data_IF_554848592889
#
_entry.id   IF_554848592889
#
_cell.length_a   1.000
_cell.length_b   1.000
_cell.length_c   1.000
_cell.angle_alpha   90.00
_cell.angle_beta   90.00
_cell.angle_gamma   90.00
#
_symmetry.space_group_name_H-M   'P 1'
#
loop_
_entity.id
_entity.type
_entity.pdbx_description
1 polymer ?
#
# COMPACT_ATOMS: atom_id res chain seq x y z
N UNK A 1 -14.47 -11.20 -3.80
CA UNK A 1 -13.75 -10.11 -5.44
C UNK A 1 -15.00 -10.20 -6.24
N UNK A 2 -15.75 -11.70 -6.82
CA UNK A 2 -16.42 -11.42 -7.34
C UNK A 2 -17.69 -11.30 -7.86
N UNK A 3 -18.50 -10.89 -6.39
CA UNK A 3 -19.58 -10.81 -5.92
C UNK A 3 -19.62 -9.16 -5.84
N UNK A 4 -18.58 -8.71 -5.80
CA UNK A 4 -18.35 -7.48 -5.44
C UNK A 4 -18.09 -6.47 -6.97
N UNK A 5 -18.11 -7.20 -7.67
CA UNK A 5 -17.65 -6.97 -9.20
C UNK A 5 -15.88 -6.58 -9.85
N UNK A 6 -15.20 -6.94 -8.64
CA UNK A 6 -13.84 -6.69 -8.81
C UNK A 6 -13.28 -8.04 -9.79
N UNK A 7 -12.68 -7.30 -11.15
CA UNK A 7 -11.59 -8.22 -11.69
C UNK A 7 -10.24 -8.20 -11.24
N UNK A 8 -9.80 -9.67 -10.74
CA UNK A 8 -8.72 -10.07 -10.39
C UNK A 8 -7.29 -10.07 -11.33
N UNK A 9 -6.18 -9.76 -10.99
CA UNK A 9 -5.34 -10.04 -11.31
C UNK A 9 -4.62 -10.60 -10.85
N UNK A 10 -4.02 -11.89 -10.58
CA UNK A 10 -3.47 -12.63 -9.27
C UNK A 10 -2.63 -13.22 -9.63
N UNK A 11 -1.41 -13.26 -8.96
CA UNK A 11 0.07 -14.58 -9.18
C UNK A 11 -0.38 -15.11 -7.94
N UNK A 12 -0.10 -16.67 -8.95
CA UNK A 12 0.04 -17.88 -7.96
C UNK A 12 1.55 -18.32 -7.02
N UNK A 13 1.61 -18.34 -5.97
CA UNK A 13 2.93 -18.45 -5.31
C UNK A 13 2.69 -19.91 -4.62
N UNK A 14 3.00 -20.84 -5.64
CA UNK A 14 2.67 -22.15 -5.01
C UNK A 14 3.39 -23.03 -3.76
N UNK A 15 4.96 -22.18 -3.57
CA UNK A 15 5.72 -22.36 -2.60
C UNK A 15 5.62 -21.85 -1.63
N UNK A 16 4.44 -20.83 -1.58
CA UNK A 16 4.24 -19.87 -0.25
C UNK A 16 2.77 -19.90 0.58
N UNK A 17 2.85 -18.98 1.44
CA UNK A 17 1.18 -18.90 1.99
C UNK A 17 0.86 -17.56 2.10
N UNK A 18 -0.80 -17.76 2.03
CA UNK A 18 -1.15 -16.77 2.13
C UNK A 18 -1.06 -16.01 3.51
N UNK A 19 -0.79 -14.45 3.19
CA UNK A 19 -0.53 -13.40 4.11
C UNK A 19 -1.71 -13.58 5.19
N UNK A 20 -1.68 -13.75 6.59
CA UNK A 20 -2.26 -13.68 7.75
C UNK A 20 -1.80 -12.64 8.74
N UNK A 21 -3.18 -12.10 9.75
CA UNK A 21 -3.20 -11.42 10.41
C UNK A 21 -3.72 -11.94 12.13
N UNK A 22 -2.72 -11.95 13.13
CA UNK A 22 -3.41 -12.14 14.45
C UNK A 22 -3.39 -10.93 14.96
N UNK A 23 -5.25 -11.22 15.39
CA UNK A 23 -5.64 -10.08 16.02
C UNK A 23 -6.38 -10.04 17.70
N UNK A 24 -5.43 -9.52 18.29
CA UNK A 24 -6.01 -9.76 19.76
C UNK A 24 -7.11 -7.60 20.08
N UNK A 25 -7.74 -8.40 20.78
CA UNK A 25 -8.38 -7.09 20.95
C UNK A 25 -9.03 -7.03 22.36
N UNK A 26 -8.33 -6.31 23.43
CA UNK A 26 -8.34 -6.28 25.14
C UNK A 26 -10.10 -5.57 24.91
N UNK A 27 -10.44 -6.32 25.88
CA UNK A 27 -11.75 -6.24 26.12
C UNK A 27 -12.07 -4.88 26.38
N UNK A 28 -11.40 -4.17 27.52
CA UNK A 28 -11.67 -3.17 27.94
C UNK A 28 -11.59 -1.75 27.28
N UNK A 29 -10.67 -1.92 27.04
CA UNK A 29 -10.70 -0.30 25.95
C UNK A 29 -10.39 -0.53 24.36
N UNK A 30 -11.04 -2.03 23.97
CA UNK A 30 -11.22 -1.76 21.91
C UNK A 30 -9.80 -1.84 21.81
N UNK A 31 -8.72 -1.89 22.20
CA UNK A 31 -7.58 -1.79 21.61
C UNK A 31 -7.24 -2.72 20.80
N UNK A 32 -6.49 -3.06 19.74
CA UNK A 32 -5.96 -3.82 19.04
C UNK A 32 -4.37 -4.11 19.12
N UNK A 33 -3.76 -5.23 19.29
CA UNK A 33 -2.70 -5.77 18.91
C UNK A 33 -2.52 -6.41 17.60
N UNK A 34 -1.92 -6.97 17.09
CA UNK A 34 -1.96 -7.24 15.25
C UNK A 34 0.03 -7.94 15.07
N UNK A 35 -0.41 -9.61 15.26
CA UNK A 35 1.12 -10.17 14.54
C UNK A 35 0.70 -10.39 12.87
N UNK A 36 1.37 -9.76 12.03
CA UNK A 36 1.30 -9.85 10.68
C UNK A 36 2.28 -10.88 10.41
N UNK A 37 1.52 -11.82 9.58
CA UNK A 37 2.58 -13.00 8.49
C UNK A 37 2.58 -13.17 7.23
N UNK A 38 3.16 -12.15 6.63
CA UNK A 38 2.89 -11.32 5.53
C UNK A 38 2.91 -12.13 3.93
N UNK A 39 3.19 -13.47 4.20
CA UNK A 39 3.36 -14.91 3.45
C UNK A 39 2.97 -14.47 1.97
N UNK A 40 2.71 -14.42 1.08
CA UNK A 40 2.63 -14.44 -0.40
C UNK A 40 2.91 -12.80 -1.03
N UNK A 41 2.53 -11.95 -0.04
CA UNK A 41 2.32 -10.64 -0.58
C UNK A 41 3.85 -9.77 -0.06
N UNK A 42 4.34 -10.88 0.19
CA UNK A 42 5.80 -10.05 0.58
C UNK A 42 6.79 -10.72 -0.75
N UNK A 43 6.24 -11.29 -1.23
CA UNK A 43 6.83 -11.85 -2.93
C UNK A 43 6.55 -11.07 -3.98
N UNK A 44 5.72 -10.02 -4.02
CA UNK A 44 5.79 -9.63 -5.13
C UNK A 44 6.64 -8.32 -5.79
N UNK A 45 7.26 -8.94 -6.65
CA UNK A 45 8.40 -8.28 -7.33
C UNK A 45 7.89 -7.27 -8.27
N UNK A 46 9.32 -6.27 -8.75
CA UNK A 46 8.74 -5.30 -9.62
C UNK A 46 8.76 -5.78 -11.11
N UNK A 47 9.25 -7.25 -11.28
CA UNK A 47 9.30 -7.88 -12.09
C UNK A 47 7.75 -8.15 -12.38
N UNK A 48 6.72 -8.56 -11.18
CA UNK A 48 5.44 -8.88 -11.32
C UNK A 48 4.34 -7.76 -12.19
N UNK A 49 5.00 -6.71 -11.77
CA UNK A 49 3.98 -5.73 -11.58
C UNK A 49 4.12 -4.83 -12.83
N UNK A 50 5.72 -5.19 -13.93
CA UNK A 50 6.28 -4.69 -14.92
C UNK A 50 5.18 -5.76 -16.11
N UNK A 51 5.18 -6.92 -15.99
CA UNK A 51 4.25 -7.94 -16.73
C UNK A 51 2.53 -7.43 -16.26
N UNK A 52 2.29 -6.82 -15.53
CA UNK A 52 0.90 -6.09 -15.47
C UNK A 52 0.98 -4.61 -15.83
N UNK A 53 1.81 -4.33 -16.30
CA UNK A 53 1.93 -2.91 -16.33
C UNK A 53 1.02 -1.75 -16.94
N UNK A 54 0.42 -3.02 -18.34
CA UNK A 54 -1.13 -2.87 -19.48
C UNK A 54 -1.96 -2.43 -18.73
N UNK A 55 -2.36 -2.95 -17.44
CA UNK A 55 -3.33 -3.01 -16.83
C UNK A 55 -3.53 -1.61 -15.99
N UNK A 56 -2.33 -1.59 -15.21
CA UNK A 56 -1.88 0.00 -14.69
C UNK A 56 -1.91 1.02 -15.29
N UNK A 57 -1.76 0.99 -16.62
CA UNK A 57 -1.42 2.19 -17.66
C UNK A 57 -2.93 2.08 -18.17
N UNK A 58 -4.31 1.46 -17.95
CA UNK A 58 -5.27 1.70 -18.91
C UNK A 58 -6.29 2.22 -17.65
N UNK A 59 -5.92 2.56 -16.47
CA UNK A 59 -6.79 2.58 -14.77
C UNK A 59 -6.80 4.30 -14.93
N UNK A 60 -7.80 4.75 -14.61
CA UNK A 60 -8.08 5.81 -14.05
C UNK A 60 -7.35 6.35 -13.29
N UNK A 61 -7.34 5.73 -12.24
CA UNK A 61 -6.38 5.45 -10.59
C UNK A 61 -6.12 4.45 -10.55
N UNK A 62 -4.63 4.79 -9.71
CA UNK A 62 -4.12 3.93 -9.29
C UNK A 62 -3.77 3.82 -7.95
N UNK A 63 -3.87 2.66 -6.84
CA UNK A 63 -3.95 2.97 -5.33
C UNK A 63 -2.94 2.09 -4.75
N UNK A 64 -2.28 2.27 -3.84
CA UNK A 64 -1.78 1.27 -3.15
C UNK A 64 -0.94 1.55 -1.82
N UNK A 65 -0.53 0.57 -0.98
CA UNK A 65 -0.15 0.84 0.09
C UNK A 65 0.99 0.38 0.27
N UNK A 66 1.83 -0.57 1.82
CA UNK A 66 2.78 -1.13 1.97
C UNK A 66 2.64 -1.96 2.68
N UNK A 67 2.04 -2.79 2.06
CA UNK A 67 1.94 -4.49 2.86
C UNK A 67 2.55 -4.78 2.20
N UNK A 68 3.13 -4.99 0.96
CA UNK A 68 4.41 -5.43 -0.09
C UNK A 68 5.29 -5.15 -0.25
N UNK A 69 6.66 -5.39 -0.46
CA UNK A 69 8.20 -4.54 -0.54
C UNK A 69 7.56 -3.44 -1.67
N UNK A 70 8.43 -2.29 -1.13
CA UNK A 70 8.27 -0.68 -1.45
C UNK A 70 8.75 -0.85 -2.73
N UNK A 71 9.43 -1.61 -3.03
CA UNK A 71 10.35 -1.16 -4.78
C UNK A 71 9.03 -1.97 -5.51
N UNK A 72 8.15 -2.64 -5.71
CA UNK A 72 6.81 -2.88 -5.82
C UNK A 72 5.85 -1.98 -5.58
N UNK A 73 5.73 -1.37 -5.05
CA UNK A 73 4.83 -0.11 -4.71
C UNK A 73 5.49 1.08 -5.88
N UNK A 74 6.77 1.52 -5.61
CA UNK A 74 7.27 2.14 -6.29
C UNK A 74 7.63 2.32 -7.55
N UNK A 75 7.41 1.20 -8.34
CA UNK A 75 7.75 0.54 -9.86
C UNK A 75 6.47 0.73 -10.10
N UNK A 76 5.45 0.34 -9.23
CA UNK A 76 3.87 0.69 -10.12
C UNK A 76 3.46 2.18 -10.44
N UNK A 77 3.69 2.96 -8.89
CA UNK A 77 3.46 4.39 -9.20
C UNK A 77 4.79 5.30 -10.43
N UNK A 78 5.61 4.90 -10.66
CA UNK A 78 6.33 4.75 -11.80
C UNK A 78 5.87 4.87 -13.16
N UNK A 79 5.29 3.82 -13.07
CA UNK A 79 3.94 3.18 -14.86
C UNK A 79 3.10 4.19 -14.45
N UNK A 80 2.38 4.09 -13.31
CA UNK A 80 0.83 4.97 -12.89
C UNK A 80 1.03 6.38 -14.03
N UNK A 81 2.59 7.01 -13.21
CA UNK A 81 2.62 8.63 -13.57
C UNK A 81 3.19 8.54 -14.54
N UNK A 82 3.70 7.98 -15.31
CA UNK A 82 4.34 8.04 -16.47
C UNK A 82 3.56 7.84 -17.61
N UNK A 83 1.98 7.26 -17.11
CA UNK A 83 0.83 6.77 -18.03
C UNK A 83 -0.02 8.17 -17.88
N UNK A 84 0.27 9.16 -16.96
CA UNK A 84 -0.51 10.24 -16.88
C UNK A 84 -1.79 9.71 -15.52
N UNK A 85 -2.12 8.19 -15.27
CA UNK A 85 -2.71 7.91 -13.86
C UNK A 85 -2.60 8.76 -13.06
N UNK A 86 -4.10 8.60 -12.59
CA UNK A 86 -3.88 9.18 -10.94
C UNK A 86 -3.48 8.28 -9.74
N UNK A 87 -2.50 9.19 -9.13
CA UNK A 87 -1.81 8.35 -8.20
C UNK A 87 -1.88 8.58 -6.83
N UNK A 88 -2.51 7.25 -6.06
CA UNK A 88 -2.60 7.27 -4.34
C UNK A 88 -1.95 6.13 -3.70
N UNK A 89 -1.60 6.93 -2.88
CA UNK A 89 0.07 6.18 -1.76
C UNK A 89 -0.85 6.35 -0.18
N UNK A 90 -1.42 5.75 0.37
CA UNK A 90 -1.46 5.44 1.57
C UNK A 90 -0.23 4.54 2.26
N UNK A 91 0.11 5.61 2.86
CA UNK A 91 2.01 4.98 3.26
C UNK A 91 1.90 4.22 4.89
N UNK A 92 1.16 3.01 4.82
CA UNK A 92 0.54 2.24 5.80
C UNK A 92 1.04 0.95 5.48
N UNK A 93 1.07 -0.02 6.51
CA UNK A 93 2.43 0.28 7.44
C UNK A 93 3.29 1.39 7.64
N UNK A 94 3.73 2.22 8.82
CA UNK A 94 4.64 3.52 8.90
C UNK A 94 5.94 2.46 8.41
N UNK A 95 6.49 3.10 7.30
CA UNK A 95 7.89 2.63 6.85
C UNK A 95 8.70 3.94 6.28
N UNK A 96 10.23 3.47 6.30
CA UNK A 96 11.55 4.68 5.93
C UNK A 96 10.98 4.21 4.04
N UNK A 97 10.23 5.31 3.56
CA UNK A 97 10.55 5.10 2.24
C UNK A 97 11.39 6.75 1.72
N UNK A 98 12.11 6.83 0.04
CA UNK A 98 12.30 7.13 -0.19
C UNK A 98 11.72 8.60 -0.81
N UNK A 99 12.38 9.88 -0.80
CA UNK A 99 11.95 10.83 -0.69
C UNK A 99 11.04 10.76 -2.04
N UNK A 100 11.56 10.36 -3.52
CA UNK A 100 11.47 10.05 -4.58
C UNK A 100 9.80 9.41 -4.70
N UNK A 101 9.34 8.52 -3.83
CA UNK A 101 7.99 8.08 -3.86
C UNK A 101 6.92 8.98 -3.70
N UNK A 102 7.24 10.16 -3.00
CA UNK A 102 6.23 11.46 -3.27
C UNK A 102 6.22 12.32 -4.37
N UNK A 103 7.36 12.50 -5.15
CA UNK A 103 7.32 12.55 -6.65
C UNK A 103 6.29 12.03 -7.54
N UNK A 104 6.15 10.97 -6.83
CA UNK A 104 5.23 9.72 -7.92
C UNK A 104 3.88 10.07 -7.60
N UNK A 105 3.08 10.86 -6.62
CA UNK A 105 1.88 10.39 -5.66
C UNK A 105 1.22 12.07 -5.90
N UNK A 106 0.02 12.21 -6.91
CA UNK A 106 -0.93 13.10 -6.63
C UNK A 106 -1.85 13.30 -5.30
N UNK A 107 -1.73 12.09 -4.52
CA UNK A 107 -2.39 11.74 -3.20
C UNK A 107 -1.36 11.12 -2.49
N UNK A 108 -1.17 11.45 -1.27
CA UNK A 108 -0.57 10.92 0.14
C UNK A 108 -2.02 10.97 1.36
N UNK A 109 -2.11 9.69 1.74
CA UNK A 109 -3.24 9.10 2.61
C UNK A 109 -2.98 8.88 4.05
N UNK A 110 -1.87 9.38 4.37
CA UNK A 110 -1.25 9.14 5.96
C UNK A 110 -2.40 9.15 6.95
N UNK A 111 -2.83 8.83 8.11
CA UNK A 111 -2.96 8.97 9.39
C UNK A 111 -1.93 9.37 9.78
N UNK A 112 -2.76 9.92 11.93
CA UNK A 112 -1.79 10.72 12.04
C UNK A 112 -0.35 10.65 12.41
N UNK A 113 -0.55 9.20 13.15
CA UNK A 113 0.87 8.67 13.49
C UNK A 113 1.57 8.25 12.17
N UNK A 114 1.20 8.09 11.32
CA UNK A 114 1.89 8.10 9.46
C UNK A 114 2.37 9.61 9.73
N UNK A 115 1.55 10.56 9.66
CA UNK A 115 1.75 11.89 9.17
C UNK A 115 2.74 12.81 10.04
N UNK A 116 2.84 12.19 11.26
CA UNK A 116 4.03 12.34 11.91
C UNK A 116 5.14 11.50 11.94
N UNK A 117 5.27 10.40 11.42
CA UNK A 117 6.47 9.59 11.30
C UNK A 117 7.41 10.20 10.07
N UNK A 118 6.19 11.07 9.24
CA UNK A 118 6.75 11.67 7.59
C UNK A 118 6.97 12.55 7.82
N UNK A 119 6.77 13.53 8.62
CA UNK A 119 7.20 14.83 8.65
C UNK A 119 7.90 15.41 10.10
N UNK A 120 7.76 15.19 11.07
CA UNK A 120 8.19 15.16 12.52
C UNK A 120 7.44 16.28 13.14
N UNK A 121 6.08 16.70 12.41
CA UNK A 121 5.37 17.18 13.01
C UNK A 121 3.76 16.14 13.68
N UNK A 122 3.84 16.30 14.62
CA UNK A 122 2.29 15.59 15.95
C UNK A 122 1.22 16.47 14.72
N UNK A 123 0.29 15.55 14.81
CA UNK A 123 -0.82 15.73 14.45
C UNK A 123 -2.00 15.89 15.46
N UNK A 124 -2.60 16.46 15.86
CA UNK A 124 -2.97 16.81 17.27
C UNK A 124 -4.61 16.77 17.25
N UNK A 125 -4.95 17.88 16.44
CA UNK A 125 -6.39 18.48 15.87
C UNK A 125 -6.92 17.88 14.27
N UNK A 126 -8.04 18.01 13.82
CA UNK A 126 -8.87 18.24 12.76
C UNK A 126 -8.09 19.59 11.84
N UNK A 127 -7.58 20.34 12.47
CA UNK A 127 -7.15 21.87 11.33
C UNK A 127 -5.84 21.41 11.92
N UNK A 128 -5.28 20.78 12.14
CA UNK A 128 -3.73 20.13 11.78
C UNK A 128 -3.51 19.14 10.80
N UNK A 129 -4.75 18.40 10.32
CA UNK A 129 -4.82 17.13 9.18
C UNK A 129 -5.01 17.83 7.84
#
# INVERSE_FOLDING_TARGET
WKGAGVKSAVIDTPDSYTGAAYIFVEEGSGNNAIIVSPGAAMLISPADIEAHAGLIRSAGVFVTQLEQPIEAALKALEIARGAGVTTILNPAPAATLPDSIYALCDYVTPNESEAEGLTGITVSSIDEA
#
